data_IF_340633238367
#
_entry.id   IF_340633238367
#
_cell.length_a   1.000
_cell.length_b   1.000
_cell.length_c   1.000
_cell.angle_alpha   90.00
_cell.angle_beta   90.00
_cell.angle_gamma   90.00
#
_symmetry.space_group_name_H-M   'P 1'
#
loop_
_entity.id
_entity.type
_entity.pdbx_description
1 polymer ?
#
# COMPACT_ATOMS: atom_id res chain seq x y z
N UNK A 1 -19.47 -5.41 -4.13
CA UNK A 1 -17.41 -5.85 -4.44
C UNK A 1 -16.99 -4.58 -5.90
N UNK A 2 -16.08 -3.56 -5.10
CA UNK A 2 -15.35 -2.65 -5.68
C UNK A 2 -13.98 -2.97 -5.64
N UNK A 3 -13.27 -2.95 -6.99
CA UNK A 3 -12.44 -3.10 -7.20
C UNK A 3 -11.42 -2.06 -7.42
N UNK A 4 -10.29 -1.35 -7.12
CA UNK A 4 -9.61 -0.14 -7.04
C UNK A 4 -8.50 -0.53 -7.51
N UNK A 5 -7.69 0.55 -9.00
CA UNK A 5 -6.15 0.12 -8.96
C UNK A 5 -5.62 1.08 -8.27
N UNK A 6 -4.53 0.79 -7.63
CA UNK A 6 -3.68 1.97 -7.23
C UNK A 6 -2.28 1.55 -8.11
N UNK A 7 -1.06 2.23 -7.55
CA UNK A 7 0.26 2.41 -8.81
C UNK A 7 0.61 1.11 -8.38
N UNK A 8 0.91 0.35 -7.52
CA UNK A 8 1.44 -0.54 -7.11
C UNK A 8 0.44 -1.91 -6.32
N UNK A 9 -0.26 -1.75 -6.22
CA UNK A 9 -1.43 -2.85 -5.89
C UNK A 9 -2.88 -2.20 -6.02
N UNK A 10 -3.63 -3.77 -6.21
CA UNK A 10 -4.96 -3.50 -6.04
C UNK A 10 -5.31 -3.50 -4.59
N UNK A 11 -7.27 -2.71 -4.63
CA UNK A 11 -7.53 -2.80 -3.30
C UNK A 11 -9.20 -4.07 -4.26
N UNK A 12 -9.38 -4.65 -3.12
CA UNK A 12 -11.15 -5.22 -3.03
C UNK A 12 -11.67 -4.55 -1.77
N UNK A 13 -12.53 -3.95 -1.86
CA UNK A 13 -13.26 -3.56 -1.30
C UNK A 13 -14.75 -4.13 -1.26
N UNK A 14 -15.40 -4.80 0.18
CA UNK A 14 -16.84 -5.07 0.20
C UNK A 14 -17.78 -3.98 1.31
N UNK A 15 -18.23 -3.36 0.63
CA UNK A 15 -19.29 -2.35 1.89
C UNK A 15 -19.95 -3.11 2.28
N UNK A 16 -20.75 -3.95 1.57
CA UNK A 16 -21.56 -4.93 2.27
C UNK A 16 -20.94 -5.87 3.86
N UNK A 17 -19.94 -6.13 3.74
CA UNK A 17 -19.15 -6.81 4.50
C UNK A 17 -18.62 -6.13 5.40
N UNK A 18 -18.29 -4.96 5.10
CA UNK A 18 -17.40 -3.75 5.89
C UNK A 18 -16.02 -4.34 5.71
N UNK A 19 -15.76 -5.01 4.89
CA UNK A 19 -14.11 -5.38 4.50
C UNK A 19 -13.60 -5.47 3.53
N UNK A 20 -11.97 -5.18 3.12
CA UNK A 20 -10.89 -4.40 2.12
C UNK A 20 -10.28 -5.83 2.14
N UNK A 21 -9.28 -6.16 1.17
CA UNK A 21 -8.27 -6.69 0.98
C UNK A 21 -7.62 -5.86 0.03
N UNK A 22 -6.31 -5.89 -0.08
CA UNK A 22 -5.08 -5.23 -0.38
C UNK A 22 -4.00 -6.08 -1.09
N UNK A 23 -3.54 -5.98 -2.31
CA UNK A 23 -2.84 -7.16 -2.94
C UNK A 23 -1.93 -6.46 -3.76
N UNK A 24 -0.68 -6.25 -3.86
CA UNK A 24 0.53 -6.02 -4.78
C UNK A 24 0.09 -6.58 -6.05
N UNK A 25 0.46 -5.80 -7.02
CA UNK A 25 0.48 -6.14 -8.11
C UNK A 25 1.59 -7.34 -8.59
N UNK A 26 0.95 -8.22 -9.79
CA UNK A 26 1.97 -9.11 -9.98
C UNK A 26 1.60 -10.31 -9.25
N UNK A 27 0.59 -10.59 -7.91
CA UNK A 27 0.40 -11.96 -7.30
C UNK A 27 -0.67 -12.30 -7.42
N UNK A 28 -0.98 -13.91 -7.71
CA UNK A 28 -2.18 -14.50 -8.35
C UNK A 28 -3.24 -14.39 -7.20
N UNK A 29 -4.37 -14.33 -7.83
CA UNK A 29 -5.38 -13.23 -7.18
C UNK A 29 -6.18 -14.42 -6.16
N UNK A 30 -6.33 -15.98 -7.00
CA UNK A 30 -6.85 -16.81 -6.48
C UNK A 30 -6.81 -17.40 -5.02
N UNK A 31 -5.68 -17.22 -4.62
CA UNK A 31 -5.18 -17.61 -3.32
C UNK A 31 -4.86 -16.35 -2.30
N UNK A 32 -4.31 -15.63 -3.01
CA UNK A 32 -4.30 -14.53 -1.65
C UNK A 32 -5.51 -13.56 -1.28
N UNK A 33 -6.59 -13.64 -2.17
CA UNK A 33 -8.41 -13.41 -1.74
C UNK A 33 -8.57 -13.46 -0.17
N UNK A 34 -8.85 -14.87 -0.41
CA UNK A 34 -9.35 -15.77 0.64
C UNK A 34 -9.12 -15.20 2.34
N UNK A 35 -7.99 -15.56 2.00
CA UNK A 35 -6.87 -14.86 3.82
C UNK A 35 -6.57 -13.46 3.91
N UNK A 36 -7.05 -12.70 2.87
CA UNK A 36 -6.21 -10.75 2.91
C UNK A 36 -7.70 -10.11 3.44
N UNK A 37 -8.50 -10.69 3.60
CA UNK A 37 -9.99 -9.98 4.02
C UNK A 37 -9.29 -9.47 5.49
N UNK A 38 -9.84 -7.92 5.46
CA UNK A 38 -9.22 -7.48 6.95
C UNK A 38 -11.06 -6.66 6.93
N UNK A 39 -11.70 -6.22 8.19
CA UNK A 39 -12.74 -5.41 8.38
C UNK A 39 -11.86 -3.91 8.76
N UNK A 40 -13.20 -2.73 7.69
CA UNK A 40 -12.88 -1.53 7.94
C UNK A 40 -13.79 -0.90 8.76
N UNK A 41 -13.73 0.89 9.22
CA UNK A 41 -14.91 0.89 9.74
C UNK A 41 -15.36 2.46 9.01
N UNK A 42 -14.23 3.03 8.46
CA UNK A 42 -15.04 4.21 7.72
C UNK A 42 -14.25 4.15 6.25
N UNK A 43 -14.91 3.99 5.32
CA UNK A 43 -14.34 4.73 3.94
C UNK A 43 -14.68 6.77 3.68
N UNK A 44 -13.48 6.74 3.53
CA UNK A 44 -13.52 7.94 2.39
C UNK A 44 -12.48 8.10 1.17
N UNK A 45 -13.17 8.96 0.34
CA UNK A 45 -12.92 9.12 -1.23
C UNK A 45 -13.33 10.72 -1.11
N UNK A 46 -11.96 10.76 -1.79
CA UNK A 46 -12.10 12.57 -2.56
C UNK A 46 -11.88 12.12 -4.05
N UNK A 47 -13.52 12.38 -5.00
CA UNK A 47 -13.45 12.21 -6.28
C UNK A 47 -12.53 13.05 -7.30
N UNK A 48 -12.42 14.11 -6.81
CA UNK A 48 -11.46 14.90 -7.33
C UNK A 48 -9.81 15.13 -7.44
N UNK A 49 -9.42 14.22 -6.51
CA UNK A 49 -8.01 13.86 -6.93
C UNK A 49 -8.18 11.95 -7.06
N UNK A 50 -8.68 11.42 -6.71
CA UNK A 50 -8.99 9.88 -6.55
C UNK A 50 -8.27 9.56 -5.37
N UNK A 51 -7.88 10.36 -4.30
CA UNK A 51 -7.70 9.87 -3.07
C UNK A 51 -8.54 9.18 -2.48
N UNK A 52 -8.09 8.38 -1.26
CA UNK A 52 -8.93 7.87 -0.64
C UNK A 52 -8.03 6.94 0.58
N UNK A 53 -9.21 7.04 1.98
CA UNK A 53 -8.65 6.22 3.27
C UNK A 53 -10.11 5.73 3.55
N UNK A 54 -9.18 4.52 4.40
CA UNK A 54 -9.95 3.62 5.48
C UNK A 54 -9.24 3.24 6.51
N UNK A 55 -10.64 3.33 7.54
CA UNK A 55 -10.60 3.17 9.14
C UNK A 55 -10.12 2.12 9.41
N UNK A 56 -9.13 1.54 10.53
CA UNK A 56 -8.87 0.75 10.71
C UNK A 56 -9.52 -0.02 12.02
N UNK A 57 -9.82 1.28 12.58
CA UNK A 57 -10.56 0.50 14.31
C UNK A 57 -11.90 1.74 14.00
N UNK A 58 -12.85 1.16 14.76
CA UNK A 58 -13.70 1.95 15.33
C UNK A 58 -13.90 3.56 16.33
N UNK A 59 -12.68 4.14 16.75
CA UNK A 59 -11.95 5.53 16.94
C UNK A 59 -11.56 6.00 16.15
N UNK A 60 -11.51 5.36 14.55
CA UNK A 60 -10.47 5.99 13.54
C UNK A 60 -9.56 6.91 14.10
N UNK A 61 -8.25 6.05 14.50
CA UNK A 61 -7.26 6.43 14.80
C UNK A 61 -6.13 6.08 13.77
N UNK A 62 -6.26 4.75 13.26
CA UNK A 62 -5.52 4.06 12.38
C UNK A 62 -6.32 4.14 11.09
N UNK A 63 -5.00 5.00 10.15
CA UNK A 63 -5.88 5.48 8.32
C UNK A 63 -4.51 4.11 7.97
N UNK A 64 -5.26 3.22 6.97
CA UNK A 64 -4.58 3.49 5.74
C UNK A 64 -5.32 4.46 4.45
N UNK A 65 -4.07 5.19 3.26
CA UNK A 65 -4.20 5.70 2.21
C UNK A 65 -4.23 5.71 1.17
N UNK A 66 -4.60 5.75 -0.10
CA UNK A 66 -3.66 5.46 -1.29
C UNK A 66 -4.19 6.68 -2.35
N UNK A 67 -4.31 6.25 -3.73
CA UNK A 67 -5.09 7.20 -4.75
C UNK A 67 -5.18 6.08 -5.62
N UNK A 68 -6.31 6.29 -6.22
CA UNK A 68 -6.92 5.79 -7.44
C UNK A 68 -5.64 5.59 -8.24
N UNK A 69 -5.08 4.88 -9.32
CA UNK A 69 -4.48 5.20 -10.56
C UNK A 69 -5.35 5.61 -11.82
N UNK A 70 -5.48 6.74 -12.16
CA UNK A 70 -5.87 7.24 -13.06
C UNK A 70 -4.70 7.84 -14.09
N UNK A 71 -4.86 8.40 -15.39
CA UNK A 71 -4.13 8.49 -16.56
C UNK A 71 -4.36 9.62 -17.09
N UNK A 72 -3.27 10.30 -17.16
CA UNK A 72 -1.63 10.89 -16.64
C UNK A 72 -2.01 10.19 -15.03
N UNK A 73 -1.05 9.53 -14.64
CA UNK A 73 -0.78 9.35 -12.91
C UNK A 73 0.61 10.01 -12.49
N UNK A 74 0.47 10.88 -11.95
CA UNK A 74 1.42 11.78 -11.62
C UNK A 74 2.74 10.92 -11.07
N UNK A 75 2.35 10.18 -10.13
CA UNK A 75 3.26 9.26 -9.75
C UNK A 75 3.93 7.68 -10.09
N UNK A 76 3.10 7.48 -11.00
CA UNK A 76 4.00 6.40 -12.11
C UNK A 76 4.93 7.24 -13.21
N UNK A 77 4.33 8.49 -13.44
CA UNK A 77 5.05 9.60 -14.15
C UNK A 77 6.81 9.89 -13.24
N UNK A 78 6.56 10.26 -12.17
CA UNK A 78 7.52 10.51 -11.85
C UNK A 78 8.73 9.18 -10.64
N UNK A 79 7.91 8.50 -10.50
CA UNK A 79 8.66 7.66 -9.53
C UNK A 79 8.51 5.90 -9.98
N UNK A 80 9.09 5.52 -11.60
CA UNK A 80 9.49 4.45 -12.38
C UNK A 80 10.14 3.50 -10.66
N UNK A 81 9.35 2.48 -10.09
CA UNK A 81 10.48 1.74 -8.87
C UNK A 81 11.17 1.16 -9.75
N UNK A 82 12.82 1.79 -9.56
CA UNK A 82 13.72 1.20 -10.03
C UNK A 82 14.78 0.32 -8.59
N UNK A 83 15.25 -0.49 -8.84
CA UNK A 83 16.25 -0.77 -7.92
C UNK A 83 17.43 -0.27 -7.59
N UNK A 84 17.94 -0.26 -6.03
CA UNK A 84 17.98 0.56 -5.44
C UNK A 84 19.31 -0.39 -5.19
N UNK A 85 20.58 -0.36 -5.03
CA UNK A 85 21.89 -1.37 -4.78
C UNK A 85 21.95 -0.72 -3.88
N UNK A 86 21.90 -1.02 -2.05
CA UNK A 86 22.73 -0.84 -1.13
C UNK A 86 24.08 -0.93 -0.97
N UNK A 87 24.72 -0.36 -0.45
CA UNK A 87 26.05 0.03 -0.03
C UNK A 87 26.36 -0.80 1.12
N UNK A 88 27.47 -1.74 0.74
CA UNK A 88 28.00 -2.58 1.94
C UNK A 88 27.16 -1.56 3.24
N UNK A 89 27.12 -2.24 4.30
CA UNK A 89 27.78 -1.34 6.13
C UNK A 89 28.98 -0.94 5.82
N UNK A 90 29.63 -0.03 6.81
CA UNK A 90 30.67 0.54 6.96
C UNK A 90 31.18 -0.86 7.85
N UNK A 91 32.22 -1.33 6.90
CA UNK A 91 33.59 -2.16 8.10
C UNK A 91 33.59 -1.72 9.46
N UNK A 92 33.34 -1.53 10.47
CA UNK A 92 33.26 -1.60 11.68
C UNK A 92 34.84 -1.69 11.75
N UNK A 93 35.83 -0.11 11.85
CA UNK A 93 37.03 0.13 12.11
C UNK A 93 36.69 -0.53 13.68
N UNK A 94 37.67 -2.06 13.77
CA UNK A 94 38.11 -2.44 15.30
C UNK A 94 39.08 -1.13 15.43
N UNK A 95 39.14 -0.52 16.63
CA UNK A 95 39.92 0.62 17.31
C UNK A 95 41.28 -0.67 17.17
N UNK A 96 42.09 -0.05 17.05
CA UNK A 96 43.45 -0.41 17.08
C UNK A 96 43.59 -0.44 19.13
N UNK A 97 43.75 -1.25 19.55
CA UNK A 97 44.03 -1.50 21.07
C UNK A 97 45.77 -1.69 20.99
N UNK A 98 46.38 -0.34 20.85
CA UNK A 98 47.24 -0.48 20.80
C UNK A 98 47.76 0.48 22.77
N UNK A 99 48.25 -0.15 23.66
CA UNK A 99 48.91 0.16 24.37
C UNK A 99 48.41 0.36 25.69
#
# INVERSE_FOLDING_TARGET
MERIETCNSFWMLDPALMQFCRMPKGVDVSDAVSASWQRYYVWHDDPDTGAFRIALDEAHTRWLSSSRHLHPCPRCEQEPTREVVMPPPPCAVAGDLLK
#
